data_IF_997193753365
#
_entry.id   IF_997193753365
#
_cell.length_a   1.000
_cell.length_b   1.000
_cell.length_c   1.000
_cell.angle_alpha   90.00
_cell.angle_beta   90.00
_cell.angle_gamma   90.00
#
_symmetry.space_group_name_H-M   'P 1'
#
loop_
_entity.id
_entity.type
_entity.pdbx_description
1 polymer ?
#
# COMPACT_ATOMS: atom_id res chain seq x y z
N UNK A 1 -6.45 23.25 -21.48
CA UNK A 1 -4.95 23.37 -20.86
C UNK A 1 -5.07 21.71 -20.19
N UNK A 2 -5.65 21.97 -19.26
CA UNK A 2 -5.46 20.89 -18.26
C UNK A 2 -6.26 19.20 -18.58
N UNK A 3 -7.38 19.35 -19.46
CA UNK A 3 -8.34 18.06 -20.12
C UNK A 3 -6.94 17.11 -21.35
N UNK A 4 -5.98 17.82 -21.77
CA UNK A 4 -5.64 17.06 -22.90
C UNK A 4 -4.39 16.54 -22.02
N UNK A 5 -3.74 17.01 -20.75
CA UNK A 5 -2.88 16.48 -20.24
C UNK A 5 -3.42 14.73 -18.83
N UNK A 6 -4.45 14.70 -19.06
CA UNK A 6 -5.71 13.76 -18.57
C UNK A 6 -5.50 12.70 -19.80
N UNK A 7 -5.60 12.85 -20.69
CA UNK A 7 -5.91 12.01 -22.28
C UNK A 7 -4.28 11.29 -22.38
N UNK A 8 -3.27 12.46 -22.63
CA UNK A 8 -1.62 11.96 -22.56
C UNK A 8 -0.86 11.28 -21.51
N UNK A 9 -1.95 10.63 -20.10
CA UNK A 9 -1.43 10.04 -19.26
C UNK A 9 -0.17 10.73 -18.17
N UNK A 10 -0.23 12.15 -18.64
CA UNK A 10 0.57 12.79 -17.16
C UNK A 10 -0.56 13.07 -16.17
N UNK A 11 -0.15 11.77 -15.62
CA UNK A 11 -1.18 11.89 -14.29
C UNK A 11 -0.08 13.34 -13.01
N UNK A 12 -0.52 14.42 -13.34
CA UNK A 12 -0.29 15.39 -12.14
C UNK A 12 -0.36 15.15 -10.59
N UNK A 13 -0.12 15.97 -9.78
CA UNK A 13 -0.47 15.83 -8.56
C UNK A 13 -2.00 15.97 -8.21
N UNK A 14 -2.73 17.00 -9.18
CA UNK A 14 -4.07 17.19 -8.95
C UNK A 14 -4.89 16.25 -9.38
N UNK A 15 -4.60 15.15 -10.06
CA UNK A 15 -5.41 14.12 -10.61
C UNK A 15 -5.20 13.23 -9.44
N UNK A 16 -4.24 13.00 -8.38
CA UNK A 16 -4.21 11.38 -7.53
C UNK A 16 -5.14 12.77 -6.59
N UNK A 17 -5.14 13.76 -6.28
CA UNK A 17 -5.77 14.08 -5.43
C UNK A 17 -7.35 14.01 -5.59
N UNK A 18 -7.72 13.86 -6.67
CA UNK A 18 -9.29 13.86 -6.99
C UNK A 18 -9.66 12.14 -7.27
N UNK A 19 -8.69 11.27 -8.10
CA UNK A 19 -8.78 10.02 -7.60
C UNK A 19 -8.76 9.45 -6.06
N UNK A 20 -8.00 9.81 -5.12
CA UNK A 20 -7.44 9.27 -4.07
C UNK A 20 -9.44 10.36 -3.23
N UNK A 21 -9.76 11.13 -3.49
CA UNK A 21 -10.85 11.53 -3.35
C UNK A 21 -12.21 10.48 -3.31
N UNK A 22 -12.60 10.09 -4.47
CA UNK A 22 -12.99 9.67 -5.11
C UNK A 22 -13.07 7.45 -4.20
N UNK A 23 -12.04 7.32 -4.15
CA UNK A 23 -11.68 6.01 -3.84
C UNK A 23 -12.04 6.29 -2.10
N UNK A 24 -11.73 7.43 -1.45
CA UNK A 24 -12.13 7.72 -0.30
C UNK A 24 -13.54 7.78 0.48
N UNK A 25 -14.41 8.26 -1.00
CA UNK A 25 -15.83 8.19 -0.89
C UNK A 25 -16.67 6.64 -1.53
N UNK A 26 -15.97 6.14 -1.86
CA UNK A 26 -16.09 4.57 -2.49
C UNK A 26 -16.27 3.26 -1.27
N UNK A 27 -14.78 3.65 -0.88
CA UNK A 27 -14.49 3.03 0.33
C UNK A 27 -14.59 3.10 1.46
N UNK A 28 -14.81 4.75 1.72
CA UNK A 28 -14.52 5.24 3.23
C UNK A 28 -13.29 5.47 3.49
N UNK A 29 -12.81 6.54 3.76
CA UNK A 29 -11.42 6.72 4.92
C UNK A 29 -10.86 6.22 5.67
N UNK A 30 -11.51 5.68 6.05
CA UNK A 30 -11.41 4.36 7.00
C UNK A 30 -10.87 2.70 6.75
N UNK A 31 -11.51 2.43 5.48
CA UNK A 31 -11.34 0.85 5.40
C UNK A 31 -9.86 1.10 4.37
N UNK A 32 -9.56 2.07 3.70
CA UNK A 32 -8.03 1.54 3.02
C UNK A 32 -7.14 1.54 4.26
N UNK A 33 -7.21 2.37 5.25
CA UNK A 33 -6.15 2.33 6.65
C UNK A 33 -6.02 1.18 7.63
N UNK A 34 -7.48 0.75 7.53
CA UNK A 34 -7.60 -0.78 8.11
C UNK A 34 -6.79 -1.80 7.43
N UNK A 35 -7.30 -1.72 5.95
CA UNK A 35 -6.57 -3.15 5.21
C UNK A 35 -5.21 -3.27 5.35
N UNK A 36 -5.08 -1.83 5.00
CA UNK A 36 -3.12 -1.41 5.09
C UNK A 36 -3.21 -2.25 6.64
N UNK A 37 -3.23 -1.49 7.53
CA UNK A 37 -3.25 -2.13 8.98
C UNK A 37 -2.91 -3.79 9.03
N UNK A 38 -4.19 -4.81 8.92
CA UNK A 38 -3.98 -6.02 8.24
C UNK A 38 -3.00 -6.48 7.54
N UNK A 39 -2.69 -6.15 6.14
CA UNK A 39 -1.74 -6.69 5.62
C UNK A 39 -0.86 -6.30 6.35
N UNK A 40 -0.48 -4.80 6.86
CA UNK A 40 0.96 -4.38 7.37
C UNK A 40 1.75 -5.72 8.22
N UNK A 41 0.58 -5.73 9.18
CA UNK A 41 0.35 -6.85 10.15
C UNK A 41 1.22 -8.25 9.47
N UNK A 42 0.31 -8.74 8.62
CA UNK A 42 0.67 -10.36 8.03
C UNK A 42 2.03 -10.06 7.55
N UNK A 43 2.77 -8.99 6.81
CA UNK A 43 4.05 -8.97 6.19
C UNK A 43 4.84 -9.15 7.88
N UNK A 44 4.57 -8.29 8.84
CA UNK A 44 5.63 -7.89 10.12
C UNK A 44 5.41 -9.60 10.52
N UNK A 45 5.20 -10.30 10.51
CA UNK A 45 4.58 -11.73 11.40
C UNK A 45 5.49 -12.90 10.31
N UNK A 46 5.19 -12.46 8.76
CA UNK A 46 5.62 -13.25 7.88
C UNK A 46 7.07 -13.19 8.00
N UNK A 47 7.65 -11.86 7.70
CA UNK A 47 9.22 -11.72 8.08
C UNK A 47 9.46 -11.85 9.27
N UNK A 48 8.70 -12.29 10.62
CA UNK A 48 9.53 -12.35 11.87
C UNK A 48 9.71 -13.81 11.70
N UNK A 49 8.24 -14.43 11.10
CA UNK A 49 9.09 -15.98 11.05
C UNK A 49 10.08 -16.37 10.17
N UNK A 50 10.65 -16.21 9.08
CA UNK A 50 11.20 -15.87 8.33
C UNK A 50 13.03 -15.55 8.78
N UNK A 51 12.50 -14.62 9.57
CA UNK A 51 14.19 -14.28 10.06
C UNK A 51 14.45 -15.35 11.28
N UNK A 52 13.15 -16.32 12.22
CA UNK A 52 13.45 -16.83 13.34
C UNK A 52 14.29 -18.23 12.42
N UNK A 53 13.53 -18.63 11.29
CA UNK A 53 13.63 -19.55 10.54
C UNK A 53 15.17 -19.64 10.00
N UNK A 54 16.19 -18.42 9.64
CA UNK A 54 17.24 -18.16 9.03
C UNK A 54 18.26 -18.09 10.42
N UNK A 55 17.67 -17.44 11.67
CA UNK A 55 18.79 -17.46 12.83
C UNK A 55 19.07 -19.54 13.34
N UNK A 56 17.91 -19.82 12.99
CA UNK A 56 18.11 -21.40 13.65
C UNK A 56 19.24 -22.05 12.71
N UNK A 57 19.03 -21.44 11.52
CA UNK A 57 20.14 -22.25 10.35
C UNK A 57 21.41 -22.00 10.59
N UNK A 58 21.79 -20.63 10.85
CA UNK A 58 23.11 -20.20 11.58
C UNK A 58 23.21 -20.43 12.69
N UNK A 59 22.83 -21.40 13.68
CA UNK A 59 22.87 -21.75 14.91
C UNK A 59 23.53 -23.53 14.64
N UNK A 60 22.95 -24.07 13.40
CA UNK A 60 23.44 -25.57 13.38
C UNK A 60 24.22 -25.47 12.60
N UNK A 61 25.10 -24.62 11.93
CA UNK A 61 26.38 -24.76 11.11
C UNK A 61 27.52 -25.03 12.03
#
# INVERSE_FOLDING_TARGET
MMTISILLGMIGPWQIIIISLCVILLFGGKKIPEMMKGVGQGIKEFKKGTQDFENINNETK
#
